data_IF_087539442066
#
_entry.id   IF_087539442066
#
_cell.length_a   1.000
_cell.length_b   1.000
_cell.length_c   1.000
_cell.angle_alpha   90.00
_cell.angle_beta   90.00
_cell.angle_gamma   90.00
#
_symmetry.space_group_name_H-M   'P 1'
#
loop_
_entity.id
_entity.type
_entity.pdbx_description
1 polymer ?
#
# COMPACT_ATOMS: atom_id res chain seq x y z
N UNK A 1 -34.90 -22.64 40.26
CA UNK A 1 -33.43 -22.48 40.09
C UNK A 1 -32.82 -23.36 38.86
N UNK A 2 -32.71 -22.87 37.83
CA UNK A 2 -31.38 -23.19 37.18
C UNK A 2 -30.48 -21.99 36.47
N UNK A 3 -29.71 -21.97 36.99
CA UNK A 3 -28.48 -20.93 36.31
C UNK A 3 -28.05 -20.76 35.04
N UNK A 4 -27.78 -19.68 34.51
CA UNK A 4 -27.16 -19.20 33.27
C UNK A 4 -25.79 -19.41 32.80
N UNK A 5 -25.37 -20.29 32.00
CA UNK A 5 -24.33 -19.90 31.75
C UNK A 5 -23.85 -20.11 30.48
N UNK A 6 -24.22 -19.81 28.94
CA UNK A 6 -23.75 -19.93 27.33
C UNK A 6 -23.54 -18.49 27.42
N UNK A 7 -22.85 -17.90 28.23
CA UNK A 7 -21.82 -16.77 27.37
C UNK A 7 -20.10 -16.75 27.60
N UNK A 8 -19.66 -16.79 26.35
CA UNK A 8 -18.10 -16.59 26.26
C UNK A 8 -17.49 -17.81 26.12
N UNK A 9 -17.20 -17.98 25.20
CA UNK A 9 -15.71 -17.76 24.32
C UNK A 9 -15.88 -17.81 23.24
N UNK A 10 -15.20 -16.54 22.77
CA UNK A 10 -14.56 -16.32 21.77
C UNK A 10 -14.83 -16.99 20.17
N UNK A 11 -14.97 -16.22 19.67
CA UNK A 11 -14.30 -16.05 18.15
C UNK A 11 -14.35 -14.91 17.91
N UNK A 12 -13.21 -13.81 18.11
CA UNK A 12 -12.61 -13.06 17.17
C UNK A 12 -13.20 -12.72 15.75
N UNK A 13 -13.81 -12.79 14.96
CA UNK A 13 -13.88 -12.23 13.63
C UNK A 13 -12.76 -12.60 12.57
N UNK A 14 -12.63 -13.99 12.42
CA UNK A 14 -11.94 -14.70 11.00
C UNK A 14 -12.36 -13.80 9.99
N UNK A 15 -12.50 -13.68 8.91
CA UNK A 15 -12.71 -13.07 7.88
C UNK A 15 -13.44 -15.04 7.32
N UNK A 16 -14.23 -15.16 6.63
CA UNK A 16 -14.36 -16.37 6.30
C UNK A 16 -14.37 -16.16 4.82
N UNK A 17 -14.33 -15.71 3.76
CA UNK A 17 -13.83 -15.94 2.46
C UNK A 17 -12.42 -15.01 2.67
N UNK A 18 -11.25 -15.73 1.40
CA UNK A 18 -10.67 -14.98 1.02
C UNK A 18 -10.34 -13.58 0.59
N UNK A 19 -11.42 -13.40 -0.05
CA UNK A 19 -11.49 -11.51 -0.37
C UNK A 19 -11.72 -10.64 0.78
N UNK A 20 -12.21 -11.11 1.76
CA UNK A 20 -12.53 -10.97 3.09
C UNK A 20 -11.33 -10.59 4.08
N UNK A 21 -10.15 -11.53 4.28
CA UNK A 21 -9.03 -11.64 4.37
C UNK A 21 -7.93 -10.84 4.10
N UNK A 22 -8.05 -10.69 2.59
CA UNK A 22 -7.43 -9.35 1.82
C UNK A 22 -7.98 -8.54 2.01
N UNK A 23 -9.16 -8.52 2.20
CA UNK A 23 -9.30 -6.48 2.47
C UNK A 23 -9.41 -6.34 3.98
N UNK A 24 -9.77 -7.17 5.25
CA UNK A 24 -8.64 -7.27 6.19
C UNK A 24 -6.80 -6.43 6.00
N UNK A 25 -5.97 -8.00 5.60
CA UNK A 25 -5.17 -7.81 5.27
C UNK A 25 -4.67 -5.95 4.60
N UNK A 26 -5.25 -5.45 3.76
CA UNK A 26 -5.16 -4.64 3.24
C UNK A 26 -5.32 -3.18 4.20
N UNK A 27 -6.59 -3.24 4.80
CA UNK A 27 -6.53 -2.21 6.29
C UNK A 27 -5.50 -2.22 6.84
N UNK A 28 -4.86 -3.42 7.80
CA UNK A 28 -3.51 -3.60 8.37
C UNK A 28 -2.63 -2.80 7.88
N UNK A 29 -2.16 -3.25 6.15
CA UNK A 29 -0.93 -2.57 5.84
C UNK A 29 -1.26 -1.21 5.34
N UNK A 30 -2.40 -0.58 5.13
CA UNK A 30 -2.43 0.76 5.33
C UNK A 30 -2.14 1.10 6.58
N UNK A 31 -2.51 0.94 8.11
CA UNK A 31 -2.75 1.19 8.89
C UNK A 31 -0.52 1.19 8.84
N UNK A 32 0.18 0.04 9.07
CA UNK A 32 1.81 0.55 8.90
C UNK A 32 2.24 1.30 7.85
N UNK A 33 1.58 1.55 7.23
CA UNK A 33 2.40 2.48 5.94
C UNK A 33 1.91 4.13 6.52
N UNK A 34 1.06 3.96 7.32
CA UNK A 34 1.27 5.50 7.75
C UNK A 34 1.96 5.38 9.15
N UNK A 35 2.87 4.56 9.80
CA UNK A 35 3.19 4.85 11.07
C UNK A 35 4.37 5.67 10.45
N UNK A 36 5.06 6.79 11.20
CA UNK A 36 6.25 7.42 11.09
C UNK A 36 7.56 7.19 11.26
N UNK A 37 7.42 5.49 10.25
CA UNK A 37 9.17 5.15 10.27
C UNK A 37 9.15 4.43 9.82
N UNK A 38 10.33 4.84 8.94
CA UNK A 38 10.27 4.26 7.47
C UNK A 38 10.61 2.62 7.92
N UNK A 39 11.18 2.04 8.32
CA UNK A 39 11.29 0.79 8.11
C UNK A 39 10.16 -0.43 8.34
N UNK A 40 9.33 0.56 8.98
CA UNK A 40 7.76 -0.42 9.04
C UNK A 40 7.00 0.14 7.79
N UNK A 41 7.03 1.13 7.30
CA UNK A 41 6.56 1.72 5.79
C UNK A 41 7.10 0.56 4.86
N UNK A 42 7.93 0.41 5.02
CA UNK A 42 9.20 -0.64 4.09
C UNK A 42 8.83 -1.72 3.95
N UNK A 43 8.73 -2.52 5.34
CA UNK A 43 8.04 -3.67 5.43
C UNK A 43 6.72 -3.94 4.92
N UNK A 44 5.74 -2.90 5.13
CA UNK A 44 4.12 -3.12 4.59
C UNK A 44 3.86 -3.44 3.41
N UNK A 45 4.92 -1.74 2.92
CA UNK A 45 4.78 -2.10 1.15
C UNK A 45 5.72 -3.27 0.79
N UNK A 46 6.52 -4.08 1.34
CA UNK A 46 6.69 -5.28 0.39
C UNK A 46 5.68 -6.47 0.27
N UNK A 47 4.89 -6.30 1.49
CA UNK A 47 3.97 -7.33 1.28
C UNK A 47 2.92 -7.11 0.46
N UNK A 48 2.29 -5.64 0.96
CA UNK A 48 1.25 -5.15 -0.67
C UNK A 48 2.07 -5.44 -1.92
N UNK A 49 3.37 -5.48 -2.46
CA UNK A 49 3.97 -5.73 -3.42
C UNK A 49 4.19 -6.82 -4.08
N UNK A 50 3.74 -8.26 -2.93
CA UNK A 50 3.63 -9.19 -3.54
C UNK A 50 2.11 -9.68 -3.52
N UNK A 51 1.35 -9.12 -2.70
CA UNK A 51 -0.26 -9.24 -2.88
C UNK A 51 -0.72 -8.61 -3.74
N UNK A 52 -0.56 -7.55 -4.59
CA UNK A 52 -0.66 -6.93 -5.49
C UNK A 52 -0.27 -7.75 -6.77
N UNK A 53 0.67 -8.03 -6.70
CA UNK A 53 1.22 -9.40 -8.14
C UNK A 53 0.08 -10.69 -8.66
N UNK A 54 -0.32 -10.78 -6.94
CA UNK A 54 -0.88 -12.57 -6.73
C UNK A 54 -2.11 -12.64 -6.68
N UNK A 55 -2.88 -11.00 -6.45
CA UNK A 55 -4.07 -11.27 -6.70
C UNK A 55 -5.34 -9.91 -6.95
N UNK A 56 -5.95 -10.61 -7.99
CA UNK A 56 -6.83 -9.02 -8.30
C UNK A 56 -8.00 -8.68 -7.67
N UNK A 57 -7.95 -9.01 -6.35
CA UNK A 57 -8.89 -8.53 -5.50
C UNK A 57 -8.52 -7.32 -5.01
N UNK A 58 -6.97 -7.78 -4.24
CA UNK A 58 -6.15 -6.78 -3.71
C UNK A 58 -5.57 -5.71 -4.47
N UNK A 59 -5.14 -5.76 -6.04
CA UNK A 59 -5.01 -5.04 -6.90
C UNK A 59 -6.16 -3.85 -6.77
N UNK A 60 -7.33 -4.23 -6.95
CA UNK A 60 -8.81 -2.87 -6.78
C UNK A 60 -8.88 -2.65 -5.85
N UNK A 61 -8.50 -2.75 -4.70
CA UNK A 61 -7.95 -2.36 -2.90
C UNK A 61 -7.14 -1.06 -3.11
N UNK A 62 -6.13 -1.81 -3.69
CA UNK A 62 -4.93 -0.60 -4.16
C UNK A 62 -4.94 0.21 -5.24
N UNK A 63 -5.45 0.11 -5.99
CA UNK A 63 -5.59 1.15 -6.97
C UNK A 63 -6.67 2.05 -6.53
N UNK A 64 -7.98 1.19 -6.27
CA UNK A 64 -9.13 2.16 -5.28
C UNK A 64 -8.41 3.61 -4.50
N UNK A 65 -8.11 3.44 -4.03
CA UNK A 65 -6.80 4.04 -2.62
C UNK A 65 -5.34 4.61 -3.07
N UNK A 66 -5.01 4.97 -4.26
CA UNK A 66 -3.90 4.73 -4.97
C UNK A 66 -3.08 6.31 -4.79
N UNK A 67 -3.82 7.07 -4.77
CA UNK A 67 -3.01 8.58 -4.33
C UNK A 67 -2.92 8.66 -2.87
N UNK A 68 -3.05 8.05 -2.20
CA UNK A 68 -3.24 7.95 -0.69
C UNK A 68 -1.68 6.89 -0.50
N UNK A 69 -1.81 5.68 -1.06
CA UNK A 69 -0.78 4.56 -1.57
C UNK A 69 0.65 5.54 -1.97
N UNK A 70 0.68 5.81 -2.91
CA UNK A 70 1.70 7.14 -3.51
C UNK A 70 2.35 8.04 -2.50
N UNK A 71 1.34 8.72 -1.75
CA UNK A 71 1.60 9.52 -0.90
C UNK A 71 2.56 9.00 0.42
N UNK A 72 1.92 7.77 0.87
CA UNK A 72 2.71 7.31 2.04
C UNK A 72 3.89 6.54 1.67
N UNK A 73 4.02 6.18 0.26
CA UNK A 73 5.43 5.18 -0.06
C UNK A 73 6.69 5.91 -1.20
N UNK A 74 6.12 6.82 -1.61
CA UNK A 74 6.39 8.06 -2.40
C UNK A 74 7.52 9.27 -1.91
N UNK A 75 6.07 9.71 -1.02
CA UNK A 75 6.18 10.88 -0.50
C UNK A 75 6.06 11.95 -1.42
N UNK A 76 4.95 11.72 -2.12
CA UNK A 76 4.12 12.70 -3.24
C UNK A 76 3.71 14.11 -2.73
N UNK A 77 3.13 13.96 -1.71
CA UNK A 77 3.14 15.65 -0.87
C UNK A 77 4.63 15.87 -0.25
N UNK A 78 4.54 17.09 -0.62
CA UNK A 78 5.74 17.70 0.18
C UNK A 78 5.54 18.04 1.51
N UNK A 79 4.26 18.02 1.94
CA UNK A 79 3.50 18.49 3.59
C UNK A 79 4.22 17.05 4.02
N UNK A 80 3.91 15.65 3.30
CA UNK A 80 4.06 14.91 4.25
C UNK A 80 5.06 13.74 3.59
N UNK A 81 6.55 15.06 3.64
CA UNK A 81 7.48 13.94 3.58
C UNK A 81 8.03 12.36 4.32
N UNK A 82 8.24 11.58 3.26
CA UNK A 82 8.59 9.85 4.30
C UNK A 82 9.29 10.51 5.61
N UNK A 83 8.73 9.24 6.44
CA UNK A 83 9.62 9.62 7.87
C UNK A 83 10.80 9.30 7.69
N UNK A 84 11.83 8.88 8.70
CA UNK A 84 13.25 8.59 9.53
C UNK A 84 12.55 6.94 9.19
N UNK A 85 14.05 6.32 9.41
CA UNK A 85 15.56 7.33 8.80
C UNK A 85 15.90 7.23 7.21
N UNK A 86 16.18 8.23 7.07
CA UNK A 86 16.31 8.71 5.57
C UNK A 86 16.80 7.88 4.55
N UNK A 87 17.78 6.84 5.05
CA UNK A 87 18.16 5.85 3.86
C UNK A 87 17.06 4.54 3.83
N UNK A 88 16.84 4.51 4.64
CA UNK A 88 15.27 3.34 4.70
C UNK A 88 13.82 4.18 3.23
N UNK A 89 13.79 5.13 3.69
CA UNK A 89 12.55 6.17 2.93
C UNK A 89 13.42 6.41 1.86
N UNK A 90 14.65 6.72 1.63
CA UNK A 90 15.30 6.36 0.03
C UNK A 90 14.86 4.94 -0.92
N UNK A 91 15.21 3.97 0.22
CA UNK A 91 14.76 2.61 -0.38
C UNK A 91 13.26 2.18 -0.94
N UNK A 92 12.82 2.83 0.08
CA UNK A 92 10.98 2.76 0.13
C UNK A 92 10.84 3.43 -1.00
N UNK A 93 11.30 4.43 -1.37
CA UNK A 93 10.73 5.40 -2.35
C UNK A 93 11.07 4.21 -4.04
N UNK A 94 12.62 4.45 -3.93
CA UNK A 94 13.00 3.63 -4.82
C UNK A 94 12.38 2.24 -5.36
N UNK A 95 12.18 1.58 -4.48
CA UNK A 95 11.08 0.27 -4.43
C UNK A 95 9.48 0.70 -4.58
N UNK A 96 9.17 1.09 -4.54
CA UNK A 96 7.74 1.84 -4.48
C UNK A 96 7.48 2.14 -6.13
N UNK A 97 8.76 3.35 -6.49
CA UNK A 97 8.89 3.65 -8.01
C UNK A 97 8.84 2.41 -9.07
N UNK A 98 9.40 1.58 -8.70
CA UNK A 98 9.72 0.17 -9.63
C UNK A 98 8.64 -0.84 -9.47
N UNK A 99 8.07 -1.05 -8.27
CA UNK A 99 6.98 -1.77 -8.18
C UNK A 99 5.46 -0.34 -9.51
N UNK A 100 5.55 0.18 -8.99
CA UNK A 100 4.72 0.61 -9.91
C UNK A 100 4.82 0.68 -10.96
N UNK A 101 6.04 0.90 -11.63
CA UNK A 101 6.24 0.80 -13.49
C UNK A 101 6.00 -0.79 -13.52
N UNK A 102 6.56 -1.39 -12.69
CA UNK A 102 6.20 -3.32 -13.46
C UNK A 102 4.95 -2.88 -13.09
N UNK A 103 4.02 -2.57 -11.98
CA UNK A 103 2.53 -2.58 -11.89
C UNK A 103 1.60 -2.30 -13.09
N UNK A 104 2.40 -0.86 -13.73
CA UNK A 104 1.63 -0.13 -14.71
C UNK A 104 1.91 -1.08 -16.35
N UNK A 105 3.13 -2.14 -15.82
CA UNK A 105 3.30 -2.88 -17.26
C UNK A 105 2.54 -4.02 -17.82
N UNK A 106 2.29 -4.28 -16.54
CA UNK A 106 1.58 -5.59 -16.12
C UNK A 106 0.09 -5.46 -16.48
N UNK A 107 -0.42 -4.43 -15.65
CA UNK A 107 -2.08 -4.69 -15.21
C UNK A 107 -2.26 -2.76 -15.70
N UNK A 108 -1.61 -2.33 -16.17
CA UNK A 108 -2.09 -0.74 -16.56
C UNK A 108 -3.31 -0.52 -17.96
N UNK A 109 -3.54 -1.90 -18.58
CA UNK A 109 -4.53 -1.94 -19.28
C UNK A 109 -5.61 -1.75 -18.98
N UNK A 110 -5.43 -2.55 -17.75
CA UNK A 110 -6.87 -3.60 -17.00
C UNK A 110 -7.45 -1.81 -15.84
N UNK A 111 -6.23 -1.62 -15.31
CA UNK A 111 -6.44 -0.24 -14.64
C UNK A 111 -5.91 1.08 -15.05
N UNK A 112 -6.79 1.83 -15.14
CA UNK A 112 -6.41 3.19 -15.94
C UNK A 112 -6.06 4.09 -14.89
N UNK A 113 -6.34 4.39 -13.53
CA UNK A 113 -5.58 4.86 -12.17
C UNK A 113 -4.26 4.61 -11.60
N UNK A 114 -3.90 3.37 -12.28
CA UNK A 114 -2.67 2.79 -11.96
C UNK A 114 -1.61 2.97 -13.32
N UNK A 115 -2.15 3.07 -14.49
CA UNK A 115 -1.22 3.49 -15.69
C UNK A 115 -1.27 5.24 -15.53
N UNK A 116 -2.39 5.74 -15.05
CA UNK A 116 -2.45 7.43 -15.31
C UNK A 116 -1.31 8.00 -14.03
N UNK A 117 -1.46 6.98 -12.55
CA UNK A 117 -0.55 7.79 -11.97
C UNK A 117 0.89 7.28 -12.46
N UNK A 118 1.30 6.22 -12.58
CA UNK A 118 2.80 6.09 -13.42
C UNK A 118 2.83 6.76 -14.44
N UNK A 119 2.16 7.77 -15.39
CA UNK A 119 2.56 8.48 -16.11
C UNK A 119 2.88 9.76 -15.29
N UNK A 120 2.24 9.98 -14.45
CA UNK A 120 2.22 11.26 -13.64
C UNK A 120 3.53 11.46 -12.87
N UNK A 121 3.95 9.94 -11.95
CA UNK A 121 5.32 9.87 -11.67
C UNK A 121 6.50 10.65 -12.70
N UNK A 122 6.22 10.03 -13.98
CA UNK A 122 7.66 9.66 -14.88
C UNK A 122 7.89 11.41 -15.16
N UNK A 123 6.39 12.12 -15.51
CA UNK A 123 6.52 13.56 -15.37
C UNK A 123 7.09 14.18 -14.17
N UNK A 124 6.34 13.85 -13.23
CA UNK A 124 6.77 14.72 -12.11
C UNK A 124 8.33 14.32 -11.59
N UNK A 125 8.89 13.27 -12.09
CA UNK A 125 10.05 13.28 -11.59
C UNK A 125 11.65 14.10 -12.69
N UNK A 126 10.78 14.32 -13.75
CA UNK A 126 11.39 14.87 -14.69
C UNK A 126 12.02 16.31 -14.48
N UNK A 127 11.08 16.62 -13.43
CA UNK A 127 10.96 18.52 -12.88
C UNK A 127 11.75 18.24 -11.40
N UNK A 128 12.46 17.08 -11.12
CA UNK A 128 13.32 17.04 -9.74
C UNK A 128 15.13 16.62 -10.20
N UNK A 129 15.04 16.52 -11.39
CA UNK A 129 16.63 16.43 -11.91
C UNK A 129 17.05 17.74 -12.50
N UNK A 130 16.44 18.83 -12.67
CA UNK A 130 16.50 20.04 -13.36
C UNK A 130 17.16 21.04 -12.31
N UNK A 131 17.34 20.42 -10.60
CA UNK A 131 17.80 21.65 -9.80
C UNK A 131 18.04 20.63 -8.64
N UNK A 132 19.68 20.59 -8.95
CA UNK A 132 21.24 20.74 -8.52
C UNK A 132 21.07 18.76 -7.54
#
# INVERSE_FOLDING_TARGET
MSTSVGRLLRTAGVPRSSEERLSHAYHLLMTQLHQEHAEIRLSAFQVVDELFVRSQHFRTLVVSDFQAFLELTLGTDHKQPLPPPKEVARRLRQAAARAVQGWSEKFGAAYKKLALGHHFLRHSHQTLQTWT
#
